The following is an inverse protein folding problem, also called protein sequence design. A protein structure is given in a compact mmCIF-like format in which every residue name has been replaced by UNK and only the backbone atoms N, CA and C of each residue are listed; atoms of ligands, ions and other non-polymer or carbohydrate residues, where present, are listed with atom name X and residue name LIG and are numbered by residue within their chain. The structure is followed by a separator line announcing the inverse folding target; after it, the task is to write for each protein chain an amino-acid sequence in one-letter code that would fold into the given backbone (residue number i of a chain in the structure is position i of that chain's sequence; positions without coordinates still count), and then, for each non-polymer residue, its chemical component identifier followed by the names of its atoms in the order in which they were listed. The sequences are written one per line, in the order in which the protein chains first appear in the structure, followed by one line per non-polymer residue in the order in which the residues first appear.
data_IF_823903873599
#
_entry.id   IF_823903873599
#
_cell.length_a   1.000
_cell.length_b   1.000
_cell.length_c   1.000
_cell.angle_alpha   90.00
_cell.angle_beta   90.00
_cell.angle_gamma   90.00
#
_symmetry.space_group_name_H-M   'P 1'
#
loop_
_entity.id
_entity.type
_entity.pdbx_description
1 polymer ?
#
# COMPACT_ATOMS: atom_id res chain seq x y z
N UNK A 1 -27.29 -42.79 -6.10
CA UNK A 1 -27.31 -41.41 -5.56
C UNK A 1 -26.93 -41.43 -4.18
N UNK A 2 -25.86 -39.95 -4.28
CA UNK A 2 -24.80 -39.65 -3.42
C UNK A 2 -24.59 -38.28 -3.73
N UNK A 3 -25.23 -36.66 -3.03
CA UNK A 3 -24.90 -35.80 -3.31
C UNK A 3 -23.02 -35.50 -2.15
N UNK A 4 -22.50 -35.27 -3.70
CA UNK A 4 -21.05 -34.80 -2.67
C UNK A 4 -21.32 -33.35 -2.17
N UNK A 5 -21.25 -33.16 -0.60
CA UNK A 5 -21.00 -31.80 -0.15
C UNK A 5 -19.53 -31.11 -0.88
N UNK A 6 -20.13 -29.85 -1.76
CA UNK A 6 -18.93 -29.01 -2.12
C UNK A 6 -18.28 -28.06 -0.39
N UNK A 7 -17.23 -28.11 0.51
CA UNK A 7 -16.87 -27.69 1.23
C UNK A 7 -16.57 -26.00 0.44
N UNK A 8 -17.22 -25.33 1.00
CA UNK A 8 -16.56 -23.46 0.81
C UNK A 8 -15.49 -23.40 1.24
N UNK A 9 -14.47 -22.99 0.51
CA UNK A 9 -13.30 -22.69 0.57
C UNK A 9 -13.47 -21.16 1.75
N UNK A 10 -13.48 -21.23 3.16
CA UNK A 10 -13.85 -20.41 4.02
C UNK A 10 -12.27 -20.37 4.35
N UNK A 11 -11.39 -19.68 4.44
CA UNK A 11 -10.24 -20.18 4.87
C UNK A 11 -8.89 -19.54 4.52
N UNK A 12 -9.44 -18.26 4.22
CA UNK A 12 -8.52 -17.04 3.66
C UNK A 12 -8.94 -15.59 4.52
N UNK A 13 -8.73 -15.47 5.80
CA UNK A 13 -9.78 -14.14 6.08
C UNK A 13 -8.07 -13.17 5.86
N UNK A 14 -6.93 -13.32 5.83
CA UNK A 14 -5.73 -12.46 6.31
C UNK A 14 -5.28 -12.63 4.60
N UNK A 15 -4.91 -11.84 4.44
CA UNK A 15 -4.16 -11.01 2.82
C UNK A 15 -2.93 -12.03 2.55
N UNK A 16 -3.42 -13.51 1.65
CA UNK A 16 -2.23 -14.39 1.47
C UNK A 16 -1.10 -13.59 0.66
N UNK A 17 -0.08 -12.53 1.03
CA UNK A 17 1.06 -12.20 0.59
C UNK A 17 2.43 -13.31 0.52
N UNK A 18 1.82 -14.20 -1.05
CA UNK A 18 2.76 -15.03 -1.21
C UNK A 18 3.87 -14.32 -1.67
N UNK A 19 5.33 -14.36 -0.79
CA UNK A 19 6.37 -13.89 -0.54
C UNK A 19 7.03 -14.94 -1.78
N UNK A 20 7.26 -15.68 -2.83
CA UNK A 20 7.32 -16.08 -3.66
C UNK A 20 6.87 -16.05 -4.78
N UNK A 21 5.66 -15.08 -4.71
CA UNK A 21 5.23 -14.61 -6.43
C UNK A 21 6.69 -13.76 -6.84
N UNK A 22 7.04 -14.31 -8.29
CA UNK A 22 7.53 -13.28 -8.94
C UNK A 22 7.30 -12.26 -9.43
N UNK A 23 6.23 -11.52 -8.71
CA UNK A 23 5.41 -9.96 -9.21
C UNK A 23 6.77 -9.21 -8.90
N UNK A 24 8.06 -9.42 -9.17
CA UNK A 24 9.38 -9.06 -9.21
C UNK A 24 9.24 -8.30 -10.46
N UNK A 25 8.17 -8.41 -11.46
CA UNK A 25 8.20 -7.78 -12.51
C UNK A 25 7.22 -6.46 -12.92
N UNK A 26 6.52 -6.01 -11.83
CA UNK A 26 6.08 -4.89 -11.45
C UNK A 26 6.49 -3.65 -11.85
N UNK A 27 8.14 -3.33 -11.14
CA UNK A 27 9.07 -2.58 -11.15
C UNK A 27 10.19 -2.92 -12.28
N UNK A 28 10.25 -4.10 -13.21
CA UNK A 28 11.76 -4.63 -13.46
C UNK A 28 11.41 -4.45 -15.37
N UNK A 29 10.48 -4.23 -15.65
CA UNK A 29 10.01 -3.38 -17.09
C UNK A 29 9.57 -1.92 -17.42
N UNK A 30 10.70 -1.03 -17.22
CA UNK A 30 10.78 0.12 -16.87
C UNK A 30 11.31 1.09 -16.13
N UNK A 31 12.59 1.26 -15.77
CA UNK A 31 12.65 2.30 -14.88
C UNK A 31 11.89 3.53 -14.81
N UNK A 32 10.67 3.00 -13.98
CA UNK A 32 9.32 3.83 -13.67
C UNK A 32 10.01 5.22 -12.88
N UNK A 33 10.53 6.34 -13.50
CA UNK A 33 11.72 7.40 -12.45
C UNK A 33 10.99 7.88 -11.73
N UNK A 34 9.49 7.64 -11.31
CA UNK A 34 8.32 8.28 -10.06
C UNK A 34 8.44 6.78 -8.97
N UNK A 35 8.63 5.80 -9.27
CA UNK A 35 8.30 4.67 -8.26
C UNK A 35 9.91 5.12 -7.64
N UNK A 36 10.16 5.92 -6.01
CA UNK A 36 11.34 6.04 -5.66
C UNK A 36 11.79 5.47 -4.97
N UNK A 37 10.76 4.01 -4.27
CA UNK A 37 10.96 3.09 -3.29
C UNK A 37 10.21 1.64 -3.88
N UNK A 38 11.36 1.03 -4.15
CA UNK A 38 10.14 -0.60 -4.59
C UNK A 38 9.63 -1.15 -3.06
N UNK A 39 9.54 -0.79 -2.02
CA UNK A 39 9.02 -0.86 -1.03
C UNK A 39 8.27 -0.61 -0.04
N UNK A 40 8.07 0.70 -0.12
CA UNK A 40 7.65 2.05 0.51
C UNK A 40 6.49 1.89 -0.62
N UNK A 41 5.97 1.76 -1.83
CA UNK A 41 5.24 2.18 -2.95
C UNK A 41 4.39 1.32 -2.92
N UNK A 42 4.34 -0.33 -2.59
CA UNK A 42 3.56 -1.78 -2.59
C UNK A 42 2.66 -1.39 -1.06
N UNK A 43 4.04 -1.22 -0.11
CA UNK A 43 3.26 -0.56 1.12
C UNK A 43 2.03 0.03 1.39
N UNK A 44 2.48 1.37 0.34
CA UNK A 44 1.59 2.67 0.62
C UNK A 44 0.06 1.99 -0.13
N UNK A 45 0.25 1.27 -1.31
CA UNK A 45 -1.27 1.01 -2.08
C UNK A 45 -1.99 0.08 -1.30
N UNK A 46 -0.85 -0.75 -0.08
CA UNK A 46 -1.70 -1.73 0.79
C UNK A 46 -2.70 -0.57 1.86
N UNK A 47 -1.78 0.19 2.30
CA UNK A 47 -2.37 0.72 3.30
C UNK A 47 -3.91 1.58 3.10
N UNK A 48 -3.90 2.16 1.47
CA UNK A 48 -5.22 2.55 0.77
C UNK A 48 -6.31 1.61 1.29
N UNK A 49 -6.24 0.59 0.42
CA UNK A 49 -7.14 -0.86 0.37
C UNK A 49 -6.99 -1.36 1.91
N UNK A 50 -6.46 -1.14 2.78
CA UNK A 50 -6.78 -1.03 4.17
C UNK A 50 -7.73 -0.22 4.69
N UNK A 51 -7.78 0.95 4.33
CA UNK A 51 -8.25 2.04 4.92
C UNK A 51 -10.02 2.62 4.60
N UNK A 52 -9.78 1.95 2.88
CA UNK A 52 -10.77 1.74 2.85
C UNK A 52 -11.87 0.76 2.47
N UNK A 53 -11.13 -0.56 2.41
CA UNK A 53 -12.06 -2.08 2.99
C UNK A 53 -11.91 -2.81 1.27
N UNK A 54 -11.70 -2.17 0.36
CA UNK A 54 -11.67 -2.17 -1.22
C UNK A 54 -9.69 -2.96 -1.68
N UNK A 55 -10.00 -3.04 -2.70
CA UNK A 55 -9.23 -3.42 -3.77
C UNK A 55 -8.93 -2.26 -4.19
N UNK A 56 -7.59 -2.17 -4.65
CA UNK A 56 -7.35 -0.73 -5.75
C UNK A 56 -7.77 -0.76 -6.84
N UNK A 57 -8.06 -2.30 -7.89
CA UNK A 57 -8.39 -2.50 -8.76
C UNK A 57 -10.03 -1.48 -8.72
N UNK A 58 -10.93 -1.92 -7.88
CA UNK A 58 -12.25 -1.62 -7.91
C UNK A 58 -12.28 -0.06 -7.68
N UNK A 59 -11.76 0.47 -7.32
CA UNK A 59 -11.28 2.12 -7.14
C UNK A 59 -10.63 3.07 -8.18
N UNK A 60 -10.23 1.89 -9.53
CA UNK A 60 -10.24 3.06 -10.79
C UNK A 60 -10.87 3.44 -11.44
N UNK A 61 -11.22 4.39 -11.57
CA UNK A 61 -11.36 5.66 -12.49
C UNK A 61 -11.00 5.94 -13.84
N UNK A 62 -11.51 5.79 -15.25
CA UNK A 62 -10.95 6.27 -16.06
C UNK A 62 -10.31 7.33 -16.75
N UNK A 63 -10.43 8.07 -15.68
CA UNK A 63 -9.56 9.48 -15.47
C UNK A 63 -8.03 9.28 -14.96
N UNK A 64 -8.11 7.82 -14.01
CA UNK A 64 -6.49 7.18 -13.70
C UNK A 64 -5.62 6.15 -14.72
N UNK A 65 -6.42 6.19 -16.03
CA UNK A 65 -6.17 5.32 -16.69
C UNK A 65 -4.91 6.00 -17.29
N UNK A 66 -3.57 5.07 -17.44
CA UNK A 66 -2.11 5.01 -17.95
C UNK A 66 -1.89 4.07 -18.71
N UNK A 67 -0.53 4.16 -19.71
CA UNK A 67 0.05 2.96 -20.82
C UNK A 67 0.42 2.25 -19.53
N UNK A 68 1.39 2.84 -18.44
CA UNK A 68 1.53 1.84 -17.25
C UNK A 68 0.73 1.69 -15.95
N UNK A 69 0.51 0.41 -15.83
CA UNK A 69 0.29 0.06 -14.51
C UNK A 69 0.34 1.02 -13.31
N UNK A 70 1.72 0.78 -13.22
CA UNK A 70 2.02 1.80 -11.97
C UNK A 70 1.74 3.21 -12.19
N UNK A 71 1.22 3.49 -12.81
CA UNK A 71 0.63 5.08 -12.97
C UNK A 71 -0.48 5.39 -12.59
N UNK A 72 -1.18 4.30 -13.12
CA UNK A 72 -2.69 4.20 -13.17
C UNK A 72 -2.86 3.77 -11.70
N UNK A 73 -1.86 2.93 -10.85
CA UNK A 73 -1.91 2.61 -9.23
C UNK A 73 -1.78 3.83 -8.31
N UNK A 74 -0.80 4.60 -8.69
CA UNK A 74 -0.11 5.77 -8.13
C UNK A 74 -1.44 6.38 -8.83
N UNK A 75 -1.99 7.59 -9.28
CA UNK A 75 -2.88 7.97 -9.57
C UNK A 75 -4.01 8.08 -9.22
N UNK A 76 -4.55 6.50 -8.87
CA UNK A 76 -5.76 5.86 -7.97
C UNK A 76 -5.49 6.21 -6.58
N UNK A 77 -4.32 5.71 -6.36
CA UNK A 77 -4.02 5.84 -4.53
C UNK A 77 -3.75 7.36 -4.34
N UNK A 78 -3.21 8.27 -4.99
CA UNK A 78 -3.20 9.53 -4.36
C UNK A 78 -4.26 10.12 -4.84
N UNK A 79 -5.33 10.30 -6.00
CA UNK A 79 -6.72 10.80 -5.87
C UNK A 79 -7.28 10.13 -4.15
N UNK A 80 -7.07 9.26 -3.90
CA UNK A 80 -8.24 8.69 -2.49
C UNK A 80 -7.47 8.97 -1.35
N UNK A 81 -6.39 9.53 -1.12
CA UNK A 81 -5.79 10.81 -0.02
C UNK A 81 -6.81 11.47 0.69
N UNK A 82 -7.71 12.02 0.07
CA UNK A 82 -8.77 12.59 0.72
C UNK A 82 -9.61 11.76 1.52
N UNK A 83 -10.06 11.12 0.88
CA UNK A 83 -10.81 9.32 1.21
C UNK A 83 -10.57 9.16 2.56
N UNK A 84 -9.28 9.04 2.35
CA UNK A 84 -8.40 8.44 3.41
C UNK A 84 -8.50 8.94 4.66
N UNK A 85 -7.94 10.31 4.40
CA UNK A 85 -7.98 11.12 5.85
C UNK A 85 -9.62 11.45 6.29
N UNK A 86 -10.26 11.54 5.58
CA UNK A 86 -11.79 11.45 5.69
C UNK A 86 -12.02 10.07 6.69
N UNK A 87 -11.50 8.76 6.51
CA UNK A 87 -12.17 7.47 7.14
C UNK A 87 -11.26 6.90 7.98
N UNK A 88 -10.01 7.14 7.97
CA UNK A 88 -8.49 6.72 9.16
C UNK A 88 -8.11 7.98 9.39
N UNK A 89 -7.88 8.92 9.15
CA UNK A 89 -6.88 10.50 10.22
C UNK A 89 -6.27 10.68 8.80
N UNK A 90 -5.96 12.07 9.54
CA UNK A 90 -5.07 12.79 8.97
C UNK A 90 -3.63 12.45 8.99
N UNK A 91 -2.93 11.89 10.22
CA UNK A 91 -1.99 11.24 10.48
C UNK A 91 -2.06 9.80 10.14
N UNK A 92 -2.59 9.16 9.80
CA UNK A 92 -3.22 8.01 8.69
C UNK A 92 -2.49 8.24 7.34
N UNK A 93 -3.27 9.20 6.48
CA UNK A 93 -3.32 9.37 5.31
C UNK A 93 -2.04 10.19 4.97
N UNK A 94 -1.19 10.36 5.59
CA UNK A 94 0.22 11.45 5.49
C UNK A 94 1.70 10.03 5.52
N UNK A 95 0.73 9.18 6.46
CA UNK A 95 1.72 8.13 6.16
C UNK A 95 1.85 7.28 4.91
N UNK A 96 0.37 7.77 4.51
CA UNK A 96 0.18 6.67 2.89
C UNK A 96 0.88 7.84 2.06
N UNK A 97 0.66 8.68 2.16
CA UNK A 97 0.87 10.00 0.99
C UNK A 97 3.11 9.82 0.64
N UNK A 98 4.25 9.71 1.90
CA UNK A 98 4.69 9.46 2.24
C UNK A 98 5.36 8.11 1.94
N UNK A 99 4.42 7.08 1.52
CA UNK A 99 4.65 5.38 0.97
C UNK A 99 4.61 5.75 -0.59
N UNK A 100 4.11 6.89 -0.86
CA UNK A 100 3.83 7.01 -2.59
C UNK A 100 4.55 7.98 -3.44
N UNK A 101 5.25 8.70 -2.05
CA UNK A 101 5.47 9.76 -2.63
C UNK A 101 6.78 10.07 -2.07
N UNK A 102 7.33 8.95 -1.79
CA UNK A 102 8.88 8.99 -0.86
C UNK A 102 9.52 10.12 -1.50
N UNK A 103 10.39 10.94 -0.66
CA UNK A 103 10.82 12.50 -1.02
C UNK A 103 12.40 11.76 -1.00
N UNK A 104 12.81 10.81 -0.61
CA UNK A 104 14.09 10.37 -0.53
C UNK A 104 14.98 9.74 -1.98
N UNK A 105 16.04 9.80 -1.93
CA UNK A 105 16.71 9.46 -2.78
C UNK A 105 16.45 7.90 -3.34
N UNK A 106 16.50 7.82 -4.77
CA UNK A 106 15.91 6.63 -5.62
C UNK A 106 16.72 5.30 -5.29
N UNK A 107 17.94 5.47 -4.58
CA UNK A 107 18.67 4.10 -4.18
C UNK A 107 18.05 3.72 -2.89
N UNK A 108 16.99 3.16 -2.40
CA UNK A 108 16.51 2.65 -1.85
C UNK A 108 17.38 1.21 -1.41
N UNK A 109 18.29 1.68 -0.41
CA UNK A 109 18.60 -0.07 0.14
C UNK A 109 18.24 0.27 1.71
N UNK A 110 17.80 -0.92 1.98
CA UNK A 110 17.30 -1.36 3.59
C UNK A 110 18.54 -1.06 4.30
N UNK A 111 19.36 -0.89 3.55
CA UNK A 111 21.01 -1.28 4.18
C UNK A 111 21.81 0.39 4.27
N UNK A 112 20.91 1.15 4.37
CA UNK A 112 21.22 2.87 4.79
C UNK A 112 20.37 2.69 6.31
N UNK A 113 21.60 2.86 7.48
CA UNK A 113 20.66 3.21 8.75
C UNK A 113 19.93 4.50 9.13
N UNK A 114 20.44 5.60 8.41
CA UNK A 114 19.52 7.35 7.89
C UNK A 114 18.65 6.87 7.58
N UNK A 115 18.34 5.83 6.37
CA UNK A 115 16.91 5.51 5.77
C UNK A 115 16.05 4.78 6.68
N UNK A 116 16.81 3.96 7.66
CA UNK A 116 16.20 3.01 7.98
C UNK A 116 15.51 3.76 9.85
N UNK A 117 16.24 4.71 10.01
CA UNK A 117 15.26 5.42 10.83
C UNK A 117 14.47 6.50 10.10
N UNK A 118 14.74 7.10 9.04
CA UNK A 118 13.74 8.05 8.52
C UNK A 118 12.39 7.52 8.16
N UNK A 119 12.48 5.89 7.89
CA UNK A 119 11.01 5.00 7.78
C UNK A 119 10.36 4.83 9.05
N UNK A 120 11.46 4.75 10.11
CA UNK A 120 11.08 4.47 11.39
C UNK A 120 9.94 5.32 12.27
N UNK A 121 10.64 7.07 11.52
CA UNK A 121 10.13 7.85 12.18
C UNK A 121 8.86 8.41 11.37
N UNK A 122 8.77 8.24 10.51
CA UNK A 122 8.00 9.02 9.04
C UNK A 122 7.08 8.19 8.50
N UNK A 123 7.22 6.57 9.08
CA UNK A 123 6.09 5.42 8.67
C UNK A 123 5.75 4.82 9.62
N UNK A 124 6.78 4.28 10.21
CA UNK A 124 6.56 3.54 11.54
C UNK A 124 5.51 3.97 12.57
N UNK A 125 6.47 4.32 13.48
CA UNK A 125 6.09 5.41 14.45
C UNK A 125 4.43 5.64 14.44
N UNK A 126 4.44 6.72 13.88
CA UNK A 126 2.92 7.04 13.22
C UNK A 126 1.69 6.30 12.69
N UNK A 127 2.53 4.86 12.45
CA UNK A 127 1.13 3.27 12.05
C UNK A 127 1.24 3.18 13.37
N UNK A 128 2.45 3.32 14.22
CA UNK A 128 2.29 2.24 15.71
C UNK A 128 1.08 3.54 16.78
N UNK A 129 1.40 4.62 16.20
CA UNK A 129 0.28 5.32 17.21
C UNK A 129 -1.26 5.47 16.77
N UNK A 130 -1.52 5.19 15.40
CA UNK A 130 -2.31 5.29 14.85
C UNK A 130 -3.00 4.21 15.12
N UNK A 131 -2.45 2.80 15.45
CA UNK A 131 -2.73 1.45 16.19
C UNK A 131 -3.48 1.80 17.20
N UNK A 132 -2.57 2.37 18.24
CA UNK A 132 -2.75 2.40 19.56
C UNK A 132 -4.04 3.19 19.81
N UNK A 133 -4.48 4.57 18.80
CA UNK A 133 -5.94 4.95 18.49
C UNK A 133 -7.00 4.18 18.48
N UNK A 134 -6.66 3.59 17.36
CA UNK A 134 -7.84 2.50 17.06
C UNK A 134 -7.96 1.47 17.77
N UNK A 135 -7.35 0.93 18.91
CA UNK A 135 -7.67 0.18 20.30
C UNK A 135 -8.18 0.67 21.50
N UNK A 136 -8.40 2.32 21.19
CA UNK A 136 -8.89 2.79 22.49
C UNK A 136 -7.91 3.29 23.47
N UNK A 137 -6.43 3.13 22.78
CA UNK A 137 -5.24 3.46 24.14
C UNK A 137 -4.95 4.34 23.38
N UNK A 138 -5.48 5.29 24.32
CA UNK A 138 -5.30 6.96 24.51
C UNK A 138 -4.64 7.90 25.28
#
# INVERSE_FOLDING_TARGET
MFTQNIPGNYDAPYVLWNVNDQSRTLCRDTKLSLIQSEILFPLGLVLVELSLCQILEELVIPEDNDQVEAYVKLKTATRLLQMIEDQSGADYAKVVRRCLLWPGTKDITLESEEMQEDIFELIISPLVDSLRIFEGRS
#
